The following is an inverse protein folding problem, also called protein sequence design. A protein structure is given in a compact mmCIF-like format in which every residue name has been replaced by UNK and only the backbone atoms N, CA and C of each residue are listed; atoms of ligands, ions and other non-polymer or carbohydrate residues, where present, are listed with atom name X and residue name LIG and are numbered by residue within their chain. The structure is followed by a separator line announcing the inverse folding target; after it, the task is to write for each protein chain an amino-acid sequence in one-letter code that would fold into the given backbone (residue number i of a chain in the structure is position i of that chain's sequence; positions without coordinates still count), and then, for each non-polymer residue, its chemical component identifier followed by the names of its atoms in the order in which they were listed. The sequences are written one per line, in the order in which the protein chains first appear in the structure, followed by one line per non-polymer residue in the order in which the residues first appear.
data_IF_755616657749
#
_entry.id   IF_755616657749
#
_cell.length_a   1.000
_cell.length_b   1.000
_cell.length_c   1.000
_cell.angle_alpha   90.00
_cell.angle_beta   90.00
_cell.angle_gamma   90.00
#
_symmetry.space_group_name_H-M   'P 1'
#
loop_
_entity.id
_entity.type
_entity.pdbx_description
1 polymer ?
#
# COMPACT_ATOMS: atom_id res chain seq x y z
N UNK A 1 4.75 0.32 -15.84
CA UNK A 1 3.54 0.40 -15.45
C UNK A 1 2.46 0.94 -16.21
N UNK A 2 1.53 1.11 -16.50
CA UNK A 2 0.58 1.93 -16.94
C UNK A 2 -0.29 2.97 -16.07
N UNK A 3 -0.75 3.87 -16.82
CA UNK A 3 -1.62 5.02 -15.70
C UNK A 3 -2.85 4.33 -15.36
N UNK A 4 -3.36 3.24 -15.57
CA UNK A 4 -4.86 2.46 -15.17
C UNK A 4 -4.04 1.92 -13.87
N UNK A 5 -3.13 0.84 -13.96
CA UNK A 5 -2.19 0.29 -12.89
C UNK A 5 -1.61 1.41 -11.68
N UNK A 6 -1.35 2.52 -12.10
CA UNK A 6 -0.59 3.43 -10.61
C UNK A 6 -1.92 3.87 -10.01
N UNK A 7 -3.20 4.55 -11.22
CA UNK A 7 -4.57 4.96 -10.10
C UNK A 7 -4.99 3.19 -8.81
N UNK A 8 -4.90 2.32 -9.96
CA UNK A 8 -5.28 1.09 -9.36
C UNK A 8 -5.02 1.15 -7.42
N UNK A 9 -3.43 1.19 -7.84
CA UNK A 9 -2.36 0.38 -6.74
C UNK A 9 -2.27 1.72 -5.59
N UNK A 10 -2.51 2.88 -6.41
CA UNK A 10 -2.64 4.24 -5.57
C UNK A 10 -3.61 4.49 -4.46
N UNK A 11 -5.06 3.85 -5.72
CA UNK A 11 -6.30 3.91 -4.56
C UNK A 11 -6.30 2.35 -3.83
N UNK A 12 -6.17 1.29 -4.13
CA UNK A 12 -5.37 0.01 -2.90
C UNK A 12 -4.66 0.09 -1.67
N UNK A 13 -4.10 1.18 -2.13
CA UNK A 13 -2.60 1.40 -0.81
C UNK A 13 -3.65 2.66 -0.39
N UNK A 14 -3.91 3.59 -0.57
CA UNK A 14 -4.73 4.73 0.04
C UNK A 14 -5.55 4.13 0.76
N UNK A 15 -6.77 3.62 0.46
CA UNK A 15 -7.49 2.20 0.70
C UNK A 15 -7.56 1.83 2.70
N UNK A 16 -6.57 1.10 2.06
CA UNK A 16 -5.89 0.35 3.18
C UNK A 16 -5.68 1.18 4.83
N UNK A 17 -4.72 2.14 3.74
CA UNK A 17 -4.07 3.36 4.72
C UNK A 17 -5.56 3.87 5.81
N UNK A 18 -6.16 4.26 4.92
CA UNK A 18 -7.82 4.70 5.23
C UNK A 18 -8.50 4.30 6.36
N UNK A 19 -8.87 3.05 6.10
CA UNK A 19 -9.43 2.34 6.49
C UNK A 19 -8.48 1.71 7.66
N UNK A 20 -7.35 1.23 7.91
CA UNK A 20 -6.33 1.10 9.00
C UNK A 20 -6.17 2.03 9.91
N UNK A 21 -5.94 3.36 9.29
CA UNK A 21 -5.83 4.39 10.42
C UNK A 21 -5.88 5.53 10.51
N UNK A 22 -7.42 5.56 10.20
CA UNK A 22 -8.00 6.53 9.65
C UNK A 22 -7.94 7.61 8.82
N UNK A 23 -9.17 8.74 8.74
CA UNK A 23 -8.79 9.49 7.73
C UNK A 23 -8.25 10.48 7.87
N UNK A 24 -7.55 10.99 8.95
CA UNK A 24 -6.57 11.95 9.30
C UNK A 24 -5.43 11.07 8.59
N UNK A 25 -4.94 9.78 7.96
CA UNK A 25 -3.73 9.52 7.76
C UNK A 25 -3.60 9.51 6.33
N UNK A 26 -4.77 10.34 5.74
CA UNK A 26 -4.16 10.63 3.89
C UNK A 26 -3.34 11.34 3.58
N UNK A 27 -2.55 11.99 4.20
CA UNK A 27 -1.19 12.64 3.58
C UNK A 27 -0.31 11.88 3.98
N UNK A 28 -0.32 10.86 5.08
CA UNK A 28 0.77 9.30 4.95
C UNK A 28 0.84 8.91 3.71
N UNK A 29 -0.79 8.42 3.62
CA UNK A 29 -1.46 7.60 2.31
C UNK A 29 -0.51 8.23 0.84
N UNK A 30 -0.24 9.68 0.99
CA UNK A 30 0.45 9.99 -0.65
C UNK A 30 2.08 9.66 -0.76
N UNK A 31 2.47 8.81 0.26
CA UNK A 31 3.62 8.41 0.18
C UNK A 31 4.10 7.70 -0.61
N UNK A 32 3.37 6.31 -1.08
CA UNK A 32 3.33 5.61 -2.14
C UNK A 32 3.17 6.45 -3.43
N UNK A 33 2.17 7.21 -3.88
CA UNK A 33 1.95 8.34 -5.03
C UNK A 33 3.53 8.75 -5.36
N UNK A 34 4.02 9.60 -3.98
CA UNK A 34 5.57 10.00 -4.12
C UNK A 34 6.44 9.16 -4.47
N UNK A 35 6.36 7.78 -4.03
CA UNK A 35 7.41 6.85 -4.50
C UNK A 35 7.08 6.24 -5.72
N UNK A 36 6.20 6.11 -6.21
CA UNK A 36 5.88 5.67 -7.97
C UNK A 36 6.09 7.11 -8.98
N UNK A 37 6.09 8.11 -8.36
CA UNK A 37 6.43 9.54 -8.94
C UNK A 37 7.69 9.35 -8.85
N UNK A 38 8.39 8.99 -7.91
CA UNK A 38 10.06 9.22 -7.78
C UNK A 38 10.87 8.37 -8.49
N UNK A 39 10.33 7.04 -8.46
CA UNK A 39 10.80 5.80 -9.36
C UNK A 39 10.80 6.17 -11.05
N UNK A 40 9.41 6.42 -11.53
CA UNK A 40 9.37 6.86 -12.78
C UNK A 40 10.65 8.01 -13.30
N UNK A 41 10.61 8.96 -11.99
CA UNK A 41 11.91 10.39 -12.35
C UNK A 41 13.35 9.41 -12.11
N UNK A 42 13.42 8.16 -11.44
CA UNK A 42 14.64 7.70 -11.26
C UNK A 42 15.47 7.65 -12.73
N UNK A 43 14.40 7.24 -13.88
CA UNK A 43 15.16 6.69 -14.93
C UNK A 43 15.73 7.93 -15.81
N UNK A 44 15.27 9.05 -15.36
CA UNK A 44 15.61 10.38 -15.72
C UNK A 44 16.95 11.21 -15.03
N UNK A 45 17.14 10.20 -14.29
CA UNK A 45 18.50 10.80 -13.21
C UNK A 45 17.96 11.54 -11.99
N UNK A 46 16.50 11.83 -11.89
CA UNK A 46 16.29 12.71 -10.57
C UNK A 46 16.59 12.67 -9.03
N UNK A 47 16.09 10.81 -9.08
CA UNK A 47 16.30 11.07 -7.77
C UNK A 47 17.60 9.88 -7.54
N UNK A 48 18.53 9.79 -5.97
CA UNK A 48 19.13 9.26 -6.20
C UNK A 48 18.53 7.44 -5.84
N UNK A 49 19.21 6.41 -5.45
CA UNK A 49 19.24 5.13 -5.40
C UNK A 49 18.80 4.97 -3.43
N UNK A 50 19.60 5.69 -2.73
CA UNK A 50 19.52 6.04 -1.55
C UNK A 50 18.09 6.94 -1.20
N UNK A 51 18.16 7.73 -1.80
CA UNK A 51 16.49 8.22 -1.39
C UNK A 51 15.06 7.55 -1.71
N UNK A 52 15.05 6.42 -3.10
CA UNK A 52 14.25 5.72 -3.35
C UNK A 52 13.70 4.78 -2.53
N UNK A 53 15.44 3.92 -1.78
CA UNK A 53 15.25 3.24 -0.38
C UNK A 53 14.45 3.68 0.21
N UNK A 54 15.12 5.01 1.06
CA UNK A 54 14.11 5.39 2.38
C UNK A 54 12.78 5.76 2.01
N UNK A 55 11.91 6.09 0.54
CA UNK A 55 10.69 6.43 0.62
C UNK A 55 9.84 5.12 0.78
N UNK A 56 10.56 3.83 -0.04
CA UNK A 56 10.13 2.59 0.23
C UNK A 56 9.97 2.37 1.02
N UNK A 57 11.10 1.93 2.27
CA UNK A 57 10.86 1.80 3.41
C UNK A 57 9.73 2.37 4.45
N UNK A 58 9.66 3.67 4.16
CA UNK A 58 8.84 4.28 4.88
C UNK A 58 7.26 4.54 4.62
N UNK A 59 6.83 3.92 3.48
CA UNK A 59 6.22 3.42 2.59
C UNK A 59 5.63 2.09 3.45
N UNK A 60 6.45 1.05 2.77
CA UNK A 60 6.00 0.16 3.62
C UNK A 60 6.12 -0.17 4.74
N UNK A 61 6.59 0.65 6.37
CA UNK A 61 6.20 1.05 7.67
C UNK A 61 5.02 1.46 7.59
N UNK A 62 4.50 2.45 6.99
CA UNK A 62 2.99 2.75 7.19
C UNK A 62 2.16 1.85 6.79
N UNK A 63 1.85 0.97 6.00
CA UNK A 63 1.26 0.26 4.91
C UNK A 63 1.27 -0.90 6.49
N UNK A 64 2.75 -1.12 6.81
CA UNK A 64 2.47 -2.56 8.14
C UNK A 64 1.71 -2.11 9.39
N UNK A 65 1.86 -0.67 9.56
CA UNK A 65 0.98 -0.27 10.61
C UNK A 65 -0.49 -0.34 10.33
N UNK A 66 -0.77 0.23 9.12
CA UNK A 66 -2.04 0.38 9.07
C UNK A 66 -3.42 -2.00 8.63
N UNK A 67 -2.02 -2.42 8.45
CA UNK A 67 -2.61 -3.27 8.58
C UNK A 67 -2.51 -4.43 10.18
N UNK A 68 -1.57 -3.78 10.71
CA UNK A 68 -1.91 -4.52 11.91
C UNK A 68 -2.84 -3.47 12.53
N UNK A 69 -3.53 -2.00 12.57
CA UNK A 69 -4.50 -1.70 12.68
C UNK A 69 -6.18 -2.83 12.12
N UNK A 70 -5.70 -2.83 11.04
CA UNK A 70 -7.07 -3.29 10.32
C UNK A 70 -7.37 -4.70 10.72
N UNK A 71 -5.94 -5.37 11.49
CA UNK A 71 -6.26 -6.89 11.89
C UNK A 71 -7.04 -6.63 13.20
N UNK A 72 -7.07 -5.87 13.62
CA UNK A 72 -7.72 -5.22 15.67
C UNK A 72 -9.04 -4.54 15.30
N UNK A 73 -9.84 -4.70 13.55
CA UNK A 73 -11.24 -3.65 13.47
C UNK A 73 -11.97 -5.09 13.55
N UNK A 74 -12.68 -5.26 14.12
CA UNK A 74 -14.17 -6.07 13.83
C UNK A 74 -14.59 -6.25 12.62
N UNK A 75 -14.78 -7.53 11.99
CA UNK A 75 -15.41 -7.53 10.44
C UNK A 75 -13.72 -7.59 8.77
N UNK A 76 -12.59 -7.68 9.91
CA UNK A 76 -11.37 -8.08 8.97
C UNK A 76 -11.29 -9.45 9.33
N UNK A 77 -11.87 -9.73 7.77
CA UNK A 77 -12.15 -11.29 7.93
C UNK A 77 -10.53 -12.11 7.55
N UNK A 78 -9.18 -11.69 7.41
CA UNK A 78 -8.52 -12.11 7.19
C UNK A 78 -7.95 -12.61 8.20
N UNK A 79 -7.18 -14.62 7.86
CA UNK A 79 -6.89 -15.22 9.40
C UNK A 79 -5.21 -14.02 9.80
N UNK A 80 -4.95 -14.72 11.07
CA UNK A 80 -3.26 -14.14 11.73
C UNK A 80 -2.06 -14.82 10.88
N UNK A 81 -2.67 -16.04 9.85
CA UNK A 81 -1.66 -16.42 8.62
C UNK A 81 -1.64 -15.47 7.39
N UNK A 82 -2.48 -15.01 7.12
CA UNK A 82 -2.77 -14.04 6.15
C UNK A 82 -1.98 -12.98 6.08
N UNK A 83 -2.24 -12.52 7.46
CA UNK A 83 -1.61 -11.00 7.87
C UNK A 83 0.04 -11.09 7.80
N UNK A 84 0.72 -12.37 8.26
CA UNK A 84 2.32 -12.48 8.42
C UNK A 84 2.51 -12.79 7.24
N UNK A 85 2.20 -13.31 5.92
CA UNK A 85 2.21 -13.61 4.61
C UNK A 85 2.15 -12.22 3.84
N UNK A 86 1.35 -11.47 4.09
CA UNK A 86 1.38 -10.31 3.64
C UNK A 86 2.54 -9.33 4.18
N UNK A 87 2.46 -9.17 5.71
CA UNK A 87 4.08 -8.75 6.16
C UNK A 87 5.43 -9.14 5.22
N UNK A 88 5.57 -10.15 4.97
CA UNK A 88 6.51 -10.88 4.55
C UNK A 88 6.51 -10.73 3.46
N UNK A 89 5.52 -10.80 2.33
CA UNK A 89 5.51 -10.10 0.92
C UNK A 89 6.03 -8.55 1.07
N UNK A 90 5.32 -7.51 1.96
CA UNK A 90 5.82 -6.21 1.73
C UNK A 90 6.86 -5.83 2.01
N UNK A 91 7.63 -6.78 3.08
CA UNK A 91 9.25 -6.65 3.61
C UNK A 91 10.01 -6.97 2.50
N UNK A 92 9.53 -7.99 1.17
CA UNK A 92 10.62 -8.36 0.48
C UNK A 92 10.13 -7.56 -0.86
N UNK A 93 9.00 -6.38 -1.37
CA UNK A 93 8.88 -6.01 -2.33
C UNK A 93 10.15 -4.88 -2.34
N UNK A 94 10.75 -4.78 -3.51
CA UNK A 94 11.83 -3.95 -4.08
C UNK A 94 11.82 -2.63 -4.77
N UNK A 95 10.10 -2.78 -5.67
CA UNK A 95 9.55 -1.48 -6.19
C UNK A 95 8.56 -1.24 -6.20
N UNK A 96 7.94 0.31 -6.12
CA UNK A 96 6.75 0.59 -5.65
C UNK A 96 5.41 -0.12 -6.72
N UNK A 97 5.77 -0.68 -7.90
CA UNK A 97 5.00 -1.48 -8.51
C UNK A 97 4.69 -3.07 -7.71
N UNK A 98 5.45 -4.18 -6.89
CA UNK A 98 5.43 -4.87 -6.28
C UNK A 98 4.30 -4.49 -5.48
N UNK A 99 5.00 -3.84 -4.48
CA UNK A 99 4.30 -2.84 -3.06
C UNK A 99 2.78 -2.66 -4.20
N UNK A 100 2.45 -1.76 -5.15
CA UNK A 100 1.29 -1.63 -5.78
C UNK A 100 0.15 -2.80 -5.72
N UNK A 101 0.93 -4.01 -6.37
CA UNK A 101 0.36 -5.55 -6.37
C UNK A 101 0.13 -6.08 -5.26
N UNK A 102 0.80 -6.03 -4.39
CA UNK A 102 0.20 -7.03 -2.89
C UNK A 102 -1.11 -5.33 -2.17
N UNK A 103 -0.52 -4.83 -2.31
CA UNK A 103 -1.76 -3.28 -1.92
C UNK A 103 -3.30 -4.14 -2.56
N UNK A 104 -3.06 -4.16 -4.00
CA UNK A 104 -4.93 -4.51 -4.71
C UNK A 104 -4.81 -6.15 -4.76
N UNK A 105 -4.45 -6.89 -4.09
CA UNK A 105 -4.45 -8.00 -3.84
C UNK A 105 -4.47 -8.33 -2.30
N UNK A 106 -4.34 -7.91 -1.15
CA UNK A 106 -4.87 -7.19 -0.17
C UNK A 106 -6.17 -6.64 -0.15
N UNK A 107 -6.62 -5.45 -0.94
CA UNK A 107 -7.48 -4.71 -0.86
C UNK A 107 -8.84 -6.13 -1.27
N UNK A 108 -8.70 -6.55 -2.25
CA UNK A 108 -9.35 -7.54 -2.56
C UNK A 108 -10.13 -8.85 -1.58
N UNK A 109 -9.07 -8.66 -0.69
CA UNK A 109 -9.18 -10.18 0.17
C UNK A 109 -9.42 -9.66 1.34
N UNK A 110 -9.36 -8.23 1.96
CA UNK A 110 -9.43 -7.76 3.27
C UNK A 110 -10.74 -7.02 3.56
N UNK A 111 -11.04 -5.97 2.05
CA UNK A 111 -11.98 -4.91 2.39
C UNK A 111 -13.24 -5.72 1.79
N UNK A 112 -13.79 -5.89 1.98
CA UNK A 112 -15.59 -6.11 1.56
C UNK A 112 -15.91 -5.32 0.57
N UNK A 113 -16.20 -6.05 -0.87
CA UNK A 113 -17.01 -5.00 -1.70
C UNK A 113 -17.79 -4.06 -0.80
N UNK A 114 -17.94 -2.69 -1.32
CA UNK A 114 -19.30 -1.85 -0.65
C UNK A 114 -20.31 -3.10 -1.61
N UNK A 115 -21.26 -3.36 -0.63
CA UNK A 115 -22.56 -3.97 -1.37
C UNK A 115 -23.42 -2.64 -1.83
N UNK A 116 -23.16 -2.81 -3.12
CA UNK A 116 -24.35 -2.01 -3.45
C UNK A 116 -25.35 -2.39 -2.60
N UNK A 117 -26.26 -1.15 -2.12
CA UNK A 117 -27.45 -1.20 -1.36
C UNK A 117 -28.64 -1.88 -2.68
N UNK A 118 -29.10 -2.72 -2.54
CA UNK A 118 -29.67 -3.83 -3.76
C UNK A 118 -31.18 -2.69 -2.95
#
# INVERSE_FOLDING_TARGET
MSDTDFQSYVGSYKSLIINGLGNESALKARSFETLVIAERNQSLGVNSITQLSRMLSNTKLILNQALHHLALLDGFLPTNSHLLGWQNEIQEAHTSSELGLICQRISHVALPVPQALA
#
